data_IF_758348447689
#
_entry.id   IF_758348447689
#
_cell.length_a   1.000
_cell.length_b   1.000
_cell.length_c   1.000
_cell.angle_alpha   90.00
_cell.angle_beta   90.00
_cell.angle_gamma   90.00
#
_symmetry.space_group_name_H-M   'P 1'
#
loop_
_entity.id
_entity.type
_entity.pdbx_description
1 polymer ?
#
# COMPACT_ATOMS: atom_id res chain seq x y z
N UNK A 1 26.09 44.04 38.54
CA UNK A 1 25.45 42.30 38.52
C UNK A 1 23.83 42.82 38.19
N UNK A 2 23.55 41.70 37.60
CA UNK A 2 22.22 41.87 36.96
C UNK A 2 21.38 42.40 35.67
N UNK A 3 22.50 42.54 34.33
CA UNK A 3 21.38 42.57 33.17
C UNK A 3 21.67 41.41 32.26
N UNK A 4 21.73 40.09 33.07
CA UNK A 4 22.23 38.92 31.87
C UNK A 4 21.40 37.99 31.89
N UNK A 5 19.98 38.03 32.95
CA UNK A 5 19.00 36.83 33.18
C UNK A 5 17.53 36.72 32.35
N UNK A 6 17.75 38.03 31.25
CA UNK A 6 16.21 38.04 30.75
C UNK A 6 16.41 37.37 29.28
N UNK A 7 18.08 37.32 28.54
CA UNK A 7 17.75 36.45 27.59
C UNK A 7 17.78 34.91 27.64
N UNK A 8 18.04 34.59 28.36
CA UNK A 8 18.22 33.02 28.37
C UNK A 8 16.68 32.49 28.93
N UNK A 9 15.89 33.26 29.57
CA UNK A 9 14.41 33.33 29.30
C UNK A 9 13.68 32.98 28.60
N UNK A 10 13.67 34.38 27.79
CA UNK A 10 12.79 34.33 26.41
C UNK A 10 13.28 33.13 25.63
N UNK A 11 14.30 32.61 25.40
CA UNK A 11 15.53 31.68 24.78
C UNK A 11 14.51 30.60 24.70
N UNK A 12 14.20 30.02 25.74
CA UNK A 12 13.61 28.48 26.35
C UNK A 12 12.21 28.86 26.20
N UNK A 13 12.04 29.63 26.26
CA UNK A 13 9.91 29.91 25.98
C UNK A 13 9.73 29.48 24.24
N UNK A 14 10.82 29.68 23.88
CA UNK A 14 10.47 29.76 22.18
C UNK A 14 11.00 28.09 22.03
N UNK A 15 11.30 27.33 22.48
CA UNK A 15 12.43 26.18 22.32
C UNK A 15 10.69 24.88 22.90
N UNK A 16 9.59 25.16 23.42
CA UNK A 16 8.70 24.51 23.94
C UNK A 16 7.82 24.93 23.32
N UNK A 17 7.56 25.92 22.26
CA UNK A 17 6.26 26.26 21.35
C UNK A 17 6.07 24.98 19.79
N UNK A 18 7.45 24.28 19.96
CA UNK A 18 7.63 23.41 18.57
C UNK A 18 7.44 22.21 19.15
N UNK A 19 6.41 21.67 20.43
CA UNK A 19 5.47 20.56 20.86
C UNK A 19 4.48 19.82 19.77
N UNK A 20 5.58 18.82 19.10
CA UNK A 20 4.61 17.89 18.78
C UNK A 20 3.18 18.08 18.33
N UNK A 21 2.95 19.17 16.72
CA UNK A 21 2.14 18.76 15.58
C UNK A 21 2.39 17.13 15.73
N UNK A 22 1.86 15.92 16.23
CA UNK A 22 1.43 14.91 15.74
C UNK A 22 1.19 15.04 14.97
N UNK A 23 1.04 15.08 13.18
CA UNK A 23 0.02 14.44 12.24
C UNK A 23 -0.04 13.06 12.92
N UNK A 24 -1.18 13.14 13.62
CA UNK A 24 -2.15 12.06 13.50
C UNK A 24 -2.80 12.50 12.25
N UNK A 25 -2.58 10.88 11.42
CA UNK A 25 -2.53 10.80 10.03
C UNK A 25 -4.46 10.47 10.52
N UNK A 26 -5.02 11.79 10.51
CA UNK A 26 -6.53 11.50 10.71
C UNK A 26 -6.79 10.58 9.72
N UNK A 27 -7.77 9.41 9.85
CA UNK A 27 -7.94 8.87 8.68
C UNK A 27 -9.23 10.13 7.62
N UNK A 28 -9.60 9.66 6.69
CA UNK A 28 -10.78 10.33 6.07
C UNK A 28 -11.95 10.77 6.69
N UNK A 29 -12.52 11.75 6.63
CA UNK A 29 -13.46 12.22 7.85
C UNK A 29 -14.68 11.20 6.77
N UNK A 30 -15.73 10.91 7.64
CA UNK A 30 -17.33 10.19 7.04
C UNK A 30 -18.35 11.75 6.76
N UNK A 31 -18.48 11.28 5.54
CA UNK A 31 -19.88 12.43 5.12
C UNK A 31 -21.14 11.58 4.66
N UNK A 32 -22.11 12.10 4.80
CA UNK A 32 -23.33 11.72 4.38
C UNK A 32 -23.20 11.11 2.65
N UNK A 33 -23.84 9.87 1.92
CA UNK A 33 -23.64 10.13 0.26
C UNK A 33 -23.91 11.35 0.00
N UNK A 34 -24.70 11.81 -0.12
CA UNK A 34 -25.88 12.62 -0.74
C UNK A 34 -24.85 14.11 -0.62
N UNK A 35 -24.38 14.39 0.22
CA UNK A 35 -23.18 15.67 0.96
C UNK A 35 -22.47 15.32 -0.27
N UNK A 36 -21.75 14.23 -0.47
CA UNK A 36 -20.51 14.15 -1.33
C UNK A 36 -20.73 13.62 -2.90
N UNK A 37 -22.27 13.75 -3.34
CA UNK A 37 -22.89 13.68 -4.34
C UNK A 37 -23.14 12.42 -5.03
N UNK A 38 -23.19 11.18 -3.90
CA UNK A 38 -23.77 9.51 -4.40
C UNK A 38 -25.64 9.68 -4.03
N UNK A 39 -26.06 9.53 -5.32
CA UNK A 39 -27.60 9.90 -4.68
C UNK A 39 -28.45 8.69 -3.89
N UNK A 40 -29.16 9.23 -2.65
CA UNK A 40 -29.62 8.25 -1.72
C UNK A 40 -30.34 7.03 -1.68
N UNK A 41 -29.59 6.14 -1.30
CA UNK A 41 -30.24 4.93 -1.61
C UNK A 41 -29.50 4.12 -2.38
N UNK A 42 -28.28 4.17 -3.36
CA UNK A 42 -27.37 3.50 -3.91
C UNK A 42 -26.35 2.49 -3.51
N UNK A 43 -25.84 3.34 -2.46
CA UNK A 43 -24.70 2.97 -1.64
C UNK A 43 -25.73 1.55 -1.23
N UNK A 44 -26.64 1.65 -0.45
CA UNK A 44 -27.35 0.48 0.10
C UNK A 44 -27.74 -0.59 -0.56
N UNK A 45 -27.30 -0.93 -2.01
CA UNK A 45 -27.56 -1.74 -2.97
C UNK A 45 -25.96 -2.92 -2.76
N UNK A 46 -24.83 -2.19 -1.73
CA UNK A 46 -23.98 -2.93 -1.95
C UNK A 46 -23.96 -4.33 -1.26
N UNK A 47 -25.22 -3.64 0.01
CA UNK A 47 -25.30 -4.92 0.67
C UNK A 47 -26.01 -6.30 0.18
N UNK A 48 -27.07 -5.98 -0.92
CA UNK A 48 -27.36 -7.18 -1.29
C UNK A 48 -26.30 -7.60 -2.35
N UNK A 49 -25.26 -7.08 -2.95
CA UNK A 49 -24.53 -8.02 -3.40
C UNK A 49 -23.06 -8.68 -2.66
N UNK A 50 -22.95 -7.98 -1.60
CA UNK A 50 -22.15 -8.81 -0.59
C UNK A 50 -22.60 -9.69 -0.07
N UNK A 51 -23.90 -9.56 0.63
CA UNK A 51 -24.44 -10.88 0.99
C UNK A 51 -24.62 -11.79 -0.06
N UNK A 52 -24.94 -11.68 -1.24
CA UNK A 52 -24.92 -12.68 -2.21
C UNK A 52 -23.39 -13.34 -1.90
N UNK A 53 -22.40 -12.81 -2.44
CA UNK A 53 -21.27 -13.47 -2.39
C UNK A 53 -21.12 -13.84 -0.87
N UNK A 54 -21.03 -13.91 0.17
CA UNK A 54 -21.17 -14.35 1.26
C UNK A 54 -21.93 -15.88 0.97
N UNK A 55 -23.09 -15.70 1.07
CA UNK A 55 -24.21 -17.03 1.00
C UNK A 55 -23.47 -17.88 -0.17
N UNK A 56 -22.79 -17.24 -1.11
CA UNK A 56 -22.79 -18.53 -2.13
C UNK A 56 -21.04 -18.90 -1.77
N UNK A 57 -20.69 -18.37 -0.60
CA UNK A 57 -19.36 -19.01 0.10
C UNK A 57 -18.41 -18.06 -1.05
N UNK A 58 -18.14 -17.37 -1.80
CA UNK A 58 -16.99 -16.53 -2.47
C UNK A 58 -16.01 -15.67 -1.67
N UNK A 59 -16.27 -15.74 -0.21
CA UNK A 59 -15.68 -14.61 0.50
C UNK A 59 -15.90 -15.14 1.85
N UNK A 60 -15.40 -14.96 2.66
CA UNK A 60 -15.61 -15.25 4.31
C UNK A 60 -15.99 -13.95 4.97
N UNK A 61 -15.67 -12.71 4.56
CA UNK A 61 -15.71 -11.43 4.86
C UNK A 61 -14.89 -10.40 4.48
N UNK A 62 -15.79 -8.94 4.00
CA UNK A 62 -15.11 -7.86 3.15
C UNK A 62 -15.43 -6.75 4.27
N UNK A 63 -14.60 -6.10 4.25
CA UNK A 63 -14.92 -4.33 4.49
C UNK A 63 -14.94 -3.55 3.44
N UNK A 64 -16.32 -2.95 2.84
CA UNK A 64 -16.55 -2.20 1.64
C UNK A 64 -16.10 -0.45 2.18
N UNK A 65 -15.11 0.49 1.44
CA UNK A 65 -14.70 1.54 1.81
C UNK A 65 -15.28 2.43 0.13
N UNK A 66 -16.28 3.21 0.41
CA UNK A 66 -16.50 4.02 -0.82
C UNK A 66 -16.18 5.86 -0.43
N UNK A 67 -15.50 6.17 -1.22
CA UNK A 67 -14.89 7.46 -0.51
C UNK A 67 -15.03 8.77 -1.88
N UNK A 68 -15.30 10.10 -1.69
CA UNK A 68 -15.61 10.87 -2.62
C UNK A 68 -15.20 12.31 -2.33
N UNK A 69 -14.82 13.23 -3.25
CA UNK A 69 -13.96 14.80 -2.40
C UNK A 69 -13.36 14.32 -0.87
N UNK A 70 -12.54 13.67 -0.61
CA UNK A 70 -11.31 13.02 0.37
C UNK A 70 -12.26 13.25 1.34
N UNK A 71 -13.58 12.56 1.58
CA UNK A 71 -14.49 11.79 2.25
C UNK A 71 -15.05 10.40 1.88
N UNK A 72 -15.34 9.91 3.43
CA UNK A 72 -15.68 8.45 3.76
C UNK A 72 -17.21 8.46 2.91
N UNK A 73 -18.08 8.10 2.22
CA UNK A 73 -19.45 8.74 2.08
C UNK A 73 -19.75 7.07 2.57
N UNK A 74 -19.06 5.83 2.66
CA UNK A 74 -19.63 4.24 2.97
C UNK A 74 -18.48 3.62 3.74
N UNK A 75 -18.40 2.98 4.93
CA UNK A 75 -17.58 2.02 5.53
C UNK A 75 -18.23 1.39 6.32
N UNK A 76 -18.24 -0.05 5.74
CA UNK A 76 -19.01 -0.85 6.29
C UNK A 76 -18.34 -2.15 6.65
N UNK A 77 -18.07 -3.37 7.42
CA UNK A 77 -17.63 -4.58 7.48
C UNK A 77 -18.70 -5.57 6.67
N UNK A 78 -18.41 -6.62 6.74
CA UNK A 78 -19.49 -8.19 6.57
C UNK A 78 -18.40 -9.48 6.48
N UNK A 79 -19.49 -10.10 7.75
CA UNK A 79 -19.05 -11.15 7.37
C UNK A 79 -18.14 -11.65 8.56
N UNK A 80 -16.65 -12.94 8.04
CA UNK A 80 -15.97 -12.99 9.29
C UNK A 80 -14.45 -12.44 9.09
N UNK A 81 -13.67 -12.18 9.42
CA UNK A 81 -12.55 -12.33 9.07
C UNK A 81 -11.56 -13.41 9.94
N UNK A 82 -12.27 -14.57 10.04
CA UNK A 82 -11.61 -15.62 10.49
C UNK A 82 -13.38 -16.59 10.82
N UNK A 83 -13.01 -17.53 10.10
CA UNK A 83 -13.76 -18.91 10.16
C UNK A 83 -13.46 -20.36 10.94
N UNK A 84 -12.02 -20.27 10.54
CA UNK A 84 -11.65 -21.63 11.92
C UNK A 84 -10.21 -21.21 12.65
N UNK A 85 -10.11 -21.35 13.63
CA UNK A 85 -10.92 -22.71 14.49
C UNK A 85 -12.19 -21.84 14.87
N UNK A 86 -12.50 -20.75 15.47
CA UNK A 86 -13.53 -19.74 15.73
C UNK A 86 -13.63 -18.86 14.70
N UNK A 87 -14.91 -18.58 14.70
CA UNK A 87 -15.31 -17.32 13.75
C UNK A 87 -15.31 -16.43 14.71
N UNK A 88 -14.90 -15.49 13.85
CA UNK A 88 -14.52 -13.82 14.44
C UNK A 88 -15.28 -12.66 13.80
N UNK A 89 -16.14 -12.08 14.27
CA UNK A 89 -16.55 -11.30 12.88
C UNK A 89 -15.38 -9.95 12.34
N UNK A 90 -15.49 -9.30 11.37
CA UNK A 90 -15.16 -8.64 10.37
C UNK A 90 -15.76 -7.58 11.13
N UNK A 91 -14.51 -6.76 11.12
CA UNK A 91 -14.33 -5.01 11.61
C UNK A 91 -13.50 -4.09 11.06
N UNK A 92 -13.98 -2.55 10.58
CA UNK A 92 -13.27 -1.44 10.04
C UNK A 92 -11.52 -1.90 10.06
N UNK A 93 -11.18 -2.23 11.56
CA UNK A 93 -9.86 -2.21 11.76
C UNK A 93 -8.81 -3.13 11.74
N UNK A 94 -10.20 -4.49 10.56
CA UNK A 94 -9.44 -5.56 10.33
C UNK A 94 -8.54 -5.39 9.95
N UNK A 95 -7.07 -5.53 9.98
CA UNK A 95 -5.95 -5.27 9.05
C UNK A 95 -6.08 -6.89 8.01
N UNK A 96 -5.50 -6.04 6.85
CA UNK A 96 -5.76 -7.19 5.26
C UNK A 96 -4.27 -7.43 4.95
N UNK A 97 -3.77 -8.52 4.72
CA UNK A 97 -2.34 -8.63 3.36
C UNK A 97 -3.20 -7.65 2.18
N UNK A 98 -2.13 -6.94 2.31
CA UNK A 98 -2.39 -5.90 0.80
C UNK A 98 -1.86 -7.08 -0.32
N UNK A 99 -1.43 -8.17 -0.56
CA UNK A 99 -1.33 -8.88 -1.69
C UNK A 99 -0.09 -8.26 -2.86
N UNK A 100 -1.04 -7.68 -4.21
CA UNK A 100 -0.48 -7.29 -5.04
C UNK A 100 -0.42 -5.57 -4.98
N UNK A 101 -1.06 -5.25 -3.71
CA UNK A 101 -1.08 -3.53 -3.53
C UNK A 101 -0.03 -3.60 -2.89
N UNK A 102 1.04 -4.08 -2.68
CA UNK A 102 2.46 -4.27 -2.45
C UNK A 102 3.18 -3.43 -3.80
N UNK A 103 2.97 -3.73 -4.59
CA UNK A 103 3.56 -3.79 -5.64
C UNK A 103 3.79 -1.65 -5.71
N UNK A 104 2.26 -1.33 -6.03
CA UNK A 104 2.75 -0.12 -5.81
C UNK A 104 3.05 1.43 -4.77
N UNK A 105 2.64 0.58 -3.31
CA UNK A 105 2.61 1.26 -2.12
C UNK A 105 4.48 0.62 -2.14
N UNK A 106 4.69 -0.29 -1.88
CA UNK A 106 6.11 -0.63 -1.34
C UNK A 106 6.98 -0.35 -2.55
N UNK A 107 7.28 -1.39 -3.60
CA UNK A 107 7.84 -1.60 -4.85
C UNK A 107 7.72 -0.14 -5.25
N UNK A 108 7.04 0.41 -5.68
CA UNK A 108 7.29 1.53 -7.06
C UNK A 108 7.11 2.42 -6.28
N UNK A 109 6.90 2.87 -5.05
CA UNK A 109 7.59 3.89 -4.01
C UNK A 109 8.83 3.80 -4.16
N UNK A 110 9.27 2.57 -3.23
CA UNK A 110 10.79 2.16 -2.93
C UNK A 110 12.28 2.71 -4.19
N UNK A 111 11.51 2.10 -5.26
CA UNK A 111 11.98 2.54 -6.85
C UNK A 111 12.14 4.01 -6.92
N UNK A 112 10.92 4.74 -7.18
CA UNK A 112 11.16 6.21 -7.20
C UNK A 112 11.83 7.00 -6.29
N UNK A 113 11.40 7.04 -5.13
CA UNK A 113 12.76 7.30 -3.91
C UNK A 113 13.91 7.15 -4.09
N UNK A 114 14.47 6.05 -4.87
CA UNK A 114 16.30 6.06 -5.36
C UNK A 114 16.30 6.56 -6.55
N UNK A 115 15.06 7.30 -7.83
CA UNK A 115 14.63 7.65 -8.90
C UNK A 115 15.06 9.07 -8.03
N UNK A 116 14.44 9.69 -7.12
CA UNK A 116 14.75 11.37 -6.37
C UNK A 116 15.97 11.27 -5.89
N UNK A 117 16.90 10.62 -4.98
CA UNK A 117 18.08 10.76 -5.19
C UNK A 117 19.08 10.49 -5.87
N UNK A 118 18.82 10.54 -7.42
CA UNK A 118 19.46 9.80 -8.52
C UNK A 118 20.50 8.82 -8.64
N UNK A 119 19.94 7.77 -7.17
CA UNK A 119 20.72 6.49 -7.72
C UNK A 119 20.63 5.79 -8.58
N UNK A 120 19.37 5.60 -9.35
CA UNK A 120 19.00 4.85 -10.35
C UNK A 120 17.74 5.72 -11.41
N UNK A 121 18.20 5.36 -12.59
CA UNK A 121 17.20 6.44 -13.50
C UNK A 121 16.01 4.80 -13.94
N UNK A 122 14.90 5.83 -14.70
CA UNK A 122 13.85 4.63 -15.16
C UNK A 122 14.63 4.34 -16.27
N UNK A 123 15.28 4.79 -17.03
CA UNK A 123 15.70 4.41 -18.10
C UNK A 123 17.18 3.45 -18.29
N UNK A 124 17.29 3.30 -17.40
CA UNK A 124 18.65 1.80 -16.83
C UNK A 124 17.85 0.88 -17.00
N UNK A 125 18.83 0.17 -17.33
CA UNK A 125 18.62 -1.48 -18.03
C UNK A 125 18.86 -2.28 -16.61
N UNK A 126 18.11 -3.02 -16.29
CA UNK A 126 18.11 -4.04 -15.04
C UNK A 126 19.54 -4.34 -14.66
N UNK A 127 19.94 -4.88 -15.83
CA UNK A 127 21.79 -5.66 -15.86
C UNK A 127 22.56 -4.58 -15.55
N UNK A 128 22.28 -3.76 -15.14
CA UNK A 128 23.53 -2.27 -15.51
C UNK A 128 23.97 -2.72 -13.52
N UNK A 129 22.38 -2.79 -12.81
CA UNK A 129 22.57 -3.05 -11.40
C UNK A 129 22.20 -4.50 -10.82
N UNK A 130 21.87 -5.26 -11.45
CA UNK A 130 21.74 -6.60 -11.52
C UNK A 130 22.54 -7.41 -12.94
N UNK A 131 24.30 -7.57 -12.64
CA UNK A 131 24.68 -8.18 -14.21
C UNK A 131 24.05 -9.46 -14.44
N UNK A 132 23.59 -10.58 -13.73
CA UNK A 132 23.54 -11.59 -13.73
C UNK A 132 21.81 -11.90 -14.21
N UNK A 133 21.15 -10.77 -14.34
CA UNK A 133 19.60 -10.49 -14.75
C UNK A 133 20.06 -10.20 -16.85
N UNK A 134 21.29 -10.34 -17.05
CA UNK A 134 20.92 -10.17 -18.59
C UNK A 134 21.13 -11.35 -19.31
N UNK A 135 20.67 -12.43 -19.31
CA UNK A 135 20.62 -13.56 -19.61
C UNK A 135 19.14 -13.90 -20.03
N UNK A 136 19.38 -14.84 -21.17
CA UNK A 136 18.40 -15.19 -21.64
C UNK A 136 17.76 -13.99 -22.66
N UNK A 137 17.95 -13.14 -22.87
CA UNK A 137 17.45 -11.92 -23.75
C UNK A 137 17.06 -10.72 -22.77
N UNK A 138 17.44 -11.00 -21.64
CA UNK A 138 16.83 -9.73 -20.53
C UNK A 138 17.44 -8.19 -20.53
N UNK A 139 18.73 -8.41 -21.03
CA UNK A 139 19.87 -7.41 -21.27
C UNK A 139 19.29 -5.97 -21.63
N UNK A 140 18.14 -6.10 -22.44
CA UNK A 140 17.49 -4.57 -22.83
C UNK A 140 16.65 -4.16 -21.74
N UNK A 141 16.36 -5.02 -20.89
CA UNK A 141 14.82 -4.72 -19.96
C UNK A 141 15.16 -3.62 -19.01
N UNK A 142 14.50 -2.75 -19.18
CA UNK A 142 15.25 -1.30 -18.30
C UNK A 142 13.98 -1.53 -16.72
N UNK A 143 14.69 -0.67 -16.18
CA UNK A 143 13.65 -0.87 -14.55
C UNK A 143 11.51 -0.12 -14.93
N UNK A 144 11.94 0.54 -16.26
CA UNK A 144 10.55 1.20 -16.58
C UNK A 144 9.68 0.28 -17.16
N UNK A 145 10.47 -0.62 -17.87
CA UNK A 145 9.74 -1.85 -17.77
C UNK A 145 9.11 -2.43 -17.22
N UNK A 146 9.64 -2.95 -16.08
CA UNK A 146 9.15 -3.94 -15.22
C UNK A 146 7.99 -2.90 -14.45
N UNK A 147 8.02 -1.27 -14.04
CA UNK A 147 7.49 -1.04 -13.15
C UNK A 147 5.54 -0.93 -13.87
N UNK A 148 6.24 -0.78 -15.25
CA UNK A 148 5.26 -0.69 -16.27
C UNK A 148 4.12 -2.14 -16.41
N UNK A 149 4.46 -3.34 -16.34
CA UNK A 149 4.76 -4.58 -16.84
C UNK A 149 4.82 -5.20 -18.27
N UNK A 150 5.72 -4.02 -19.00
CA UNK A 150 6.09 -4.48 -20.67
C UNK A 150 7.72 -4.96 -20.47
N UNK A 151 7.79 -5.53 -19.63
CA UNK A 151 9.41 -6.22 -19.47
C UNK A 151 9.29 -7.82 -20.53
N UNK A 152 8.14 -8.15 -20.87
CA UNK A 152 8.07 -9.59 -21.91
C UNK A 152 8.57 -10.96 -20.61
N UNK A 153 8.51 -10.76 -19.44
CA UNK A 153 8.78 -11.62 -18.21
C UNK A 153 7.13 -12.33 -18.31
N UNK A 154 7.56 -13.80 -17.81
CA UNK A 154 6.41 -14.45 -17.35
C UNK A 154 6.03 -13.66 -15.87
N UNK A 155 4.57 -13.54 -15.74
CA UNK A 155 3.63 -12.79 -14.91
C UNK A 155 3.37 -13.24 -13.70
N UNK A 156 4.27 -14.39 -13.33
CA UNK A 156 4.19 -14.94 -11.95
C UNK A 156 4.99 -16.45 -12.38
N UNK A 157 5.84 -16.90 -11.39
CA UNK A 157 6.31 -18.59 -11.44
C UNK A 157 5.90 -18.90 -10.66
N UNK A 158 5.86 -20.53 -10.88
CA UNK A 158 5.91 -21.68 -9.65
C UNK A 158 6.12 -21.37 -8.46
N UNK A 159 5.16 -21.63 -7.26
CA UNK A 159 5.57 -21.14 -5.91
C UNK A 159 6.73 -21.96 -5.12
N UNK A 160 7.45 -22.95 -6.02
CA UNK A 160 8.40 -23.91 -5.72
C UNK A 160 9.52 -22.90 -5.73
N UNK A 161 9.43 -22.34 -6.82
CA UNK A 161 11.00 -21.56 -6.88
C UNK A 161 11.47 -20.42 -5.69
N UNK A 162 10.47 -20.17 -4.70
CA UNK A 162 10.29 -19.83 -4.01
C UNK A 162 11.33 -20.51 -2.48
N UNK A 163 10.89 -21.22 -2.51
CA UNK A 163 10.83 -22.34 -1.42
C UNK A 163 12.01 -22.53 -0.78
N UNK A 164 13.20 -22.03 -1.40
CA UNK A 164 14.94 -23.03 -1.27
C UNK A 164 15.25 -21.84 -0.82
N UNK A 165 14.70 -20.46 -0.66
CA UNK A 165 14.99 -19.36 0.45
C UNK A 165 15.51 -17.86 -0.65
N UNK A 166 15.87 -16.79 -0.02
CA UNK A 166 16.07 -15.56 -1.21
C UNK A 166 17.02 -15.93 -2.16
N UNK A 167 18.26 -16.44 -2.01
CA UNK A 167 19.37 -16.42 -2.90
C UNK A 167 19.23 -17.28 -3.90
N UNK A 168 18.31 -18.51 -3.77
CA UNK A 168 17.57 -19.90 -4.73
C UNK A 168 16.67 -19.13 -5.70
N UNK A 169 15.89 -18.19 -5.08
CA UNK A 169 14.92 -17.61 -5.62
C UNK A 169 15.41 -16.69 -6.28
N UNK A 170 16.25 -15.42 -6.18
CA UNK A 170 16.67 -15.03 -7.16
C UNK A 170 17.62 -15.64 -8.52
N UNK A 171 18.16 -16.27 -8.06
CA UNK A 171 19.26 -17.27 -9.08
C UNK A 171 17.77 -17.91 -10.17
N UNK A 172 16.79 -18.34 -9.64
CA UNK A 172 15.44 -18.91 -10.54
C UNK A 172 15.10 -17.30 -11.11
N UNK A 173 14.97 -16.43 -10.31
CA UNK A 173 14.30 -15.44 -11.42
C UNK A 173 15.18 -15.08 -12.42
N UNK A 174 16.88 -15.01 -12.09
CA UNK A 174 17.52 -14.71 -13.48
C UNK A 174 17.58 -15.29 -14.17
N UNK A 175 17.44 -16.77 -13.67
CA UNK A 175 17.10 -17.78 -15.09
C UNK A 175 16.24 -18.10 -16.54
N UNK A 176 15.03 -17.14 -15.81
CA UNK A 176 13.84 -17.25 -16.89
C UNK A 176 14.15 -16.90 -18.53
#
# INVERSE_FOLDING_TARGET
>A
MNQLNHRYVAALSFLLACTANRLQAEGLPLAAPDAVGFASGQLSQIDAVVAEGLRDGEMAGCVVCVGRRGKIAYLKPYGHRQVEPTKIDMTVETVFDMASITKPVATATSVMLLVERGTIKLTDRVAEHIPEFAQHGKDAVTIEDLLLHQSGLTPDNALADYLDGPAKAIENVNAL
#
